data_IF_967126932652
#
_entry.id   IF_967126932652
#
_cell.length_a   1.000
_cell.length_b   1.000
_cell.length_c   1.000
_cell.angle_alpha   90.00
_cell.angle_beta   90.00
_cell.angle_gamma   90.00
#
_symmetry.space_group_name_H-M   'P 1'
#
loop_
_entity.id
_entity.type
_entity.pdbx_description
1 polymer ?
#
# COMPACT_ATOMS: atom_id res chain seq x y z
N UNK A 1 18.42 34.78 46.91
CA UNK A 1 18.83 35.17 45.57
C UNK A 1 17.56 34.58 44.73
N UNK A 2 17.04 35.98 43.99
CA UNK A 2 15.66 35.36 42.98
C UNK A 2 16.29 34.94 41.64
N UNK A 3 15.99 34.05 40.73
CA UNK A 3 14.44 34.04 40.24
C UNK A 3 14.29 32.48 39.95
N UNK A 4 13.37 32.20 39.56
CA UNK A 4 12.27 32.02 38.65
C UNK A 4 12.96 31.91 37.17
N UNK A 5 12.55 31.34 36.70
CA UNK A 5 10.86 30.85 35.65
C UNK A 5 11.71 29.63 34.55
N UNK A 6 10.90 28.81 34.03
CA UNK A 6 9.50 28.49 33.98
C UNK A 6 9.57 26.89 33.47
N UNK A 7 8.29 25.88 33.30
CA UNK A 7 7.31 26.03 33.18
C UNK A 7 6.48 26.05 31.66
N UNK A 8 6.29 24.80 31.19
CA UNK A 8 5.47 24.16 30.27
C UNK A 8 5.61 24.65 28.73
N UNK A 9 5.04 23.44 27.74
CA UNK A 9 4.67 24.05 26.45
C UNK A 9 4.24 22.63 25.78
N UNK A 10 3.25 21.85 26.64
CA UNK A 10 2.55 20.70 26.16
C UNK A 10 1.55 21.43 25.17
N UNK A 11 1.66 21.03 24.16
CA UNK A 11 0.87 22.07 22.76
C UNK A 11 -0.47 21.04 22.62
N UNK A 12 -1.46 21.81 23.22
CA UNK A 12 -2.94 21.78 23.34
C UNK A 12 -3.27 22.25 21.99
N UNK A 13 -3.61 21.09 20.84
CA UNK A 13 -4.29 21.53 19.69
C UNK A 13 -5.65 22.57 19.75
N UNK A 14 -5.40 23.55 20.01
CA UNK A 14 -6.95 24.34 19.57
C UNK A 14 -7.54 24.42 18.20
N UNK A 15 -8.71 23.84 18.20
CA UNK A 15 -9.16 24.07 17.01
C UNK A 15 -10.38 25.12 16.69
N UNK A 16 -10.07 25.53 16.03
CA UNK A 16 -10.84 27.17 15.90
C UNK A 16 -11.43 26.63 14.49
N UNK A 17 -13.00 26.48 14.35
CA UNK A 17 -13.72 26.66 12.98
C UNK A 17 -13.55 28.20 12.29
N UNK A 18 -12.98 27.92 11.13
CA UNK A 18 -13.10 29.29 10.43
C UNK A 18 -12.87 28.87 8.91
N UNK A 19 -13.41 29.03 7.84
CA UNK A 19 -13.79 28.99 6.75
C UNK A 19 -13.14 28.66 5.99
N UNK A 20 -12.35 26.89 5.59
CA UNK A 20 -11.52 26.74 4.28
C UNK A 20 -11.71 25.28 4.32
N UNK A 21 -11.48 24.67 3.68
CA UNK A 21 -11.44 22.89 3.68
C UNK A 21 -10.51 22.57 4.48
N UNK A 22 -10.31 21.74 5.67
CA UNK A 22 -9.06 21.69 6.63
C UNK A 22 -7.96 20.74 5.48
N UNK A 23 -7.17 21.35 5.85
CA UNK A 23 -6.01 21.15 5.33
C UNK A 23 -5.76 19.64 5.27
N UNK A 24 -5.32 18.93 4.47
CA UNK A 24 -5.81 17.02 4.75
C UNK A 24 -4.74 16.98 5.61
N UNK A 25 -5.77 15.59 6.59
CA UNK A 25 -4.90 15.36 7.77
C UNK A 25 -3.82 14.11 7.78
N UNK A 26 -2.88 14.28 6.71
CA UNK A 26 -2.02 13.42 6.48
C UNK A 26 -1.22 13.92 6.15
N UNK A 27 0.34 14.32 7.26
CA UNK A 27 1.20 14.84 6.80
C UNK A 27 2.31 13.95 5.69
N UNK A 28 3.03 14.57 4.54
CA UNK A 28 4.29 13.65 4.36
C UNK A 28 4.88 12.73 4.99
N UNK A 29 4.98 12.53 6.18
CA UNK A 29 5.26 11.52 7.28
C UNK A 29 4.34 10.53 7.06
N UNK A 30 3.30 10.60 6.91
CA UNK A 30 2.44 9.23 6.94
C UNK A 30 2.28 8.94 5.30
N UNK A 31 2.52 9.90 4.15
CA UNK A 31 3.32 9.14 2.74
C UNK A 31 4.11 8.57 3.14
N UNK A 32 5.41 8.80 3.52
CA UNK A 32 6.30 8.26 3.44
C UNK A 32 6.66 6.77 4.26
N UNK A 33 5.85 6.80 5.23
CA UNK A 33 5.47 5.92 6.30
C UNK A 33 4.46 4.91 5.39
N UNK A 34 3.51 5.14 4.57
CA UNK A 34 3.19 4.31 3.90
C UNK A 34 3.42 3.23 2.80
N UNK A 35 4.33 4.30 2.08
CA UNK A 35 4.95 4.05 0.61
C UNK A 35 6.23 2.90 1.57
N UNK A 36 6.90 3.24 2.36
CA UNK A 36 7.52 2.18 2.84
C UNK A 36 6.89 0.51 3.42
N UNK A 37 5.89 0.99 3.98
CA UNK A 37 5.17 -0.24 4.15
C UNK A 37 4.53 -1.42 3.37
N UNK A 38 4.23 -0.53 1.98
CA UNK A 38 3.83 -1.30 0.98
C UNK A 38 5.59 -1.94 0.02
N UNK A 39 6.19 -1.41 0.01
CA UNK A 39 7.38 -1.76 -0.38
C UNK A 39 8.30 -2.43 0.34
N UNK A 40 7.82 -2.94 1.79
CA UNK A 40 8.27 -4.02 2.08
C UNK A 40 7.15 -5.18 2.77
N UNK A 41 5.51 -4.71 2.05
CA UNK A 41 4.72 -5.74 2.30
C UNK A 41 4.35 -5.41 1.44
N UNK A 42 4.00 -5.74 -0.41
CA UNK A 42 3.39 -5.40 -1.10
C UNK A 42 2.06 -6.11 -1.65
N UNK A 43 2.11 -7.58 -0.96
CA UNK A 43 0.77 -8.08 -0.85
C UNK A 43 -0.60 -7.48 0.41
N UNK A 44 0.24 -6.50 1.36
CA UNK A 44 -1.03 -5.86 2.71
C UNK A 44 -1.99 -5.47 2.26
N UNK A 45 -2.86 -5.45 2.71
CA UNK A 45 -4.51 -4.99 2.39
C UNK A 45 -4.59 -3.34 3.02
N UNK A 46 -5.38 -2.50 2.49
CA UNK A 46 -6.00 -0.94 3.13
C UNK A 46 -6.16 -1.37 4.80
N UNK A 47 -6.89 -2.42 4.97
CA UNK A 47 -6.62 -2.65 6.41
C UNK A 47 -5.56 -2.39 6.88
N UNK A 48 -4.43 -3.00 6.82
CA UNK A 48 -3.44 -3.23 7.44
C UNK A 48 -2.22 -1.77 7.19
N UNK A 49 -2.53 -1.43 6.20
CA UNK A 49 -1.90 0.50 6.03
C UNK A 49 -2.44 1.31 7.41
N UNK A 50 -3.84 0.77 7.21
CA UNK A 50 -4.56 1.92 8.43
C UNK A 50 -4.07 1.44 9.58
N UNK A 51 -4.35 -0.18 10.30
CA UNK A 51 -3.67 -0.19 11.33
C UNK A 51 -2.09 0.22 11.49
N UNK A 52 -1.25 0.07 10.39
CA UNK A 52 0.00 0.06 10.62
C UNK A 52 0.37 1.96 11.15
N UNK A 53 -0.78 3.00 10.21
CA UNK A 53 -1.20 3.86 10.51
C UNK A 53 -1.19 4.65 11.88
N UNK A 54 -2.35 3.62 12.36
CA UNK A 54 -3.08 3.79 13.90
C UNK A 54 -1.62 3.53 15.01
N UNK A 55 -0.90 2.72 14.48
CA UNK A 55 0.37 2.45 15.36
C UNK A 55 1.69 3.42 15.72
N UNK A 56 1.56 3.69 14.34
CA UNK A 56 2.83 4.44 13.98
C UNK A 56 2.31 6.04 14.25
N UNK A 57 0.84 6.67 14.64
CA UNK A 57 0.83 8.19 14.69
C UNK A 57 -0.34 8.10 16.26
N UNK A 58 0.12 7.82 17.01
CA UNK A 58 -0.55 7.90 18.30
C UNK A 58 -1.67 8.91 17.92
N UNK A 59 -2.98 8.70 18.47
CA UNK A 59 -4.10 9.76 18.63
C UNK A 59 -5.39 9.56 17.00
N UNK A 60 -4.18 8.89 16.16
CA UNK A 60 -5.09 8.96 14.57
C UNK A 60 -6.21 8.26 14.56
N UNK A 61 -7.25 8.62 14.53
CA UNK A 61 -8.35 7.93 14.44
C UNK A 61 -9.07 8.02 12.77
N UNK A 62 -8.77 7.15 12.13
CA UNK A 62 -8.61 7.28 10.26
C UNK A 62 -10.03 5.84 9.76
N UNK A 63 -10.81 6.41 9.18
CA UNK A 63 -11.83 5.17 8.51
C UNK A 63 -10.87 4.59 6.99
N UNK A 64 -11.21 3.36 6.78
CA UNK A 64 -10.66 2.50 5.79
C UNK A 64 -10.85 3.49 4.75
N UNK A 65 -11.87 3.96 4.50
CA UNK A 65 -12.34 4.39 3.20
C UNK A 65 -10.93 5.72 2.84
N UNK A 66 -11.14 6.64 3.61
CA UNK A 66 -10.14 7.77 3.93
C UNK A 66 -8.59 6.76 3.57
N UNK A 67 -8.28 6.26 3.85
CA UNK A 67 -7.03 5.37 3.90
C UNK A 67 -6.86 5.20 2.07
N UNK A 68 -7.80 5.02 1.83
CA UNK A 68 -8.04 4.18 0.19
C UNK A 68 -7.79 5.44 -0.70
N UNK A 69 -8.35 6.64 0.02
CA UNK A 69 -8.72 7.89 -0.38
C UNK A 69 -6.97 8.12 -0.42
N UNK A 70 -6.82 8.47 0.36
CA UNK A 70 -5.13 8.84 0.82
C UNK A 70 -4.01 8.36 -0.37
N UNK A 71 -3.94 7.00 -0.17
CA UNK A 71 -3.44 5.99 -1.02
C UNK A 71 -3.30 6.59 -2.55
N UNK A 72 -4.81 6.44 -3.22
CA UNK A 72 -4.98 7.13 -4.33
C UNK A 72 -4.71 8.54 -4.96
N UNK A 73 -5.28 9.59 -3.74
CA UNK A 73 -4.57 10.57 -4.79
C UNK A 73 -3.15 11.35 -4.17
N UNK A 74 -3.12 10.94 -3.08
CA UNK A 74 -2.02 11.59 -2.12
C UNK A 74 -0.69 10.73 -2.18
N UNK A 75 -0.95 9.34 -2.25
CA UNK A 75 0.51 8.49 -2.25
C UNK A 75 0.70 8.24 -3.78
N UNK A 76 -0.19 8.39 -4.41
CA UNK A 76 -0.02 7.91 -5.93
C UNK A 76 -0.24 6.17 -6.22
N UNK A 77 -0.32 5.72 -4.95
CA UNK A 77 -0.82 3.91 -5.03
C UNK A 77 -1.88 3.60 -5.79
N UNK A 78 -1.42 2.53 -6.66
CA UNK A 78 -2.62 1.81 -7.46
C UNK A 78 -2.49 0.40 -6.76
N UNK A 79 -3.77 0.30 -6.20
CA UNK A 79 -4.21 -1.26 -5.94
C UNK A 79 -4.72 -2.23 -6.82
N UNK A 80 -3.98 -3.25 -7.05
CA UNK A 80 -4.35 -4.16 -7.93
C UNK A 80 -5.28 -5.10 -7.48
N UNK A 81 -6.73 -5.55 -7.76
CA UNK A 81 -7.13 -7.00 -6.97
C UNK A 81 -6.45 -7.88 -7.52
N UNK A 82 -5.97 -8.66 -6.91
CA UNK A 82 -5.37 -9.97 -6.60
C UNK A 82 -6.66 -11.64 -7.10
N UNK A 83 -6.45 -12.13 -8.30
CA UNK A 83 -7.15 -13.25 -8.27
C UNK A 83 -6.71 -14.20 -7.84
N UNK A 84 -7.27 -15.15 -6.71
CA UNK A 84 -7.16 -16.47 -6.58
C UNK A 84 -7.29 -17.33 -7.53
N UNK A 85 -5.69 -17.97 -7.47
CA UNK A 85 -5.40 -19.41 -8.26
C UNK A 85 -5.31 -20.82 -7.18
N UNK A 86 -6.00 -21.91 -7.51
CA UNK A 86 -5.96 -23.04 -7.10
C UNK A 86 -4.01 -22.99 -6.51
N UNK A 87 -3.58 -23.47 -5.41
CA UNK A 87 -2.71 -23.82 -4.83
C UNK A 87 -1.44 -24.78 -5.78
N UNK A 88 -2.53 -25.77 -6.31
CA UNK A 88 -1.46 -27.24 -7.06
C UNK A 88 -1.13 -26.14 -8.44
N UNK A 89 -1.79 -25.03 -9.25
CA UNK A 89 -0.87 -24.24 -10.02
C UNK A 89 0.38 -24.43 -9.59
N UNK A 90 0.33 -24.07 -8.47
CA UNK A 90 2.03 -23.61 -8.16
C UNK A 90 3.07 -24.61 -7.67
N UNK A 91 2.67 -25.99 -7.36
CA UNK A 91 3.11 -26.86 -7.41
C UNK A 91 4.32 -27.29 -8.17
N UNK A 92 5.45 -27.76 -7.81
CA UNK A 92 7.29 -28.16 -8.32
C UNK A 92 6.58 -28.75 -9.87
N UNK A 93 5.69 -29.49 -9.47
CA UNK A 93 5.00 -31.17 -10.39
C UNK A 93 4.84 -30.03 -11.89
N UNK A 94 3.72 -29.02 -10.87
CA UNK A 94 2.81 -28.41 -11.93
C UNK A 94 3.20 -27.02 -12.77
N UNK A 95 4.41 -26.78 -12.18
CA UNK A 95 5.53 -25.71 -12.88
C UNK A 95 6.30 -26.53 -13.77
N UNK A 96 7.11 -27.79 -13.56
CA UNK A 96 7.56 -28.40 -14.10
C UNK A 96 6.95 -28.97 -15.71
N UNK A 97 6.06 -29.79 -15.24
CA UNK A 97 4.86 -29.84 -16.92
C UNK A 97 4.77 -28.78 -17.58
N UNK A 98 4.50 -27.48 -17.21
CA UNK A 98 4.18 -26.22 -18.11
C UNK A 98 5.71 -26.16 -18.19
N UNK A 99 6.46 -26.16 -18.12
CA UNK A 99 7.89 -25.83 -18.61
C UNK A 99 8.22 -27.04 -19.92
N UNK A 100 8.12 -28.07 -19.53
CA UNK A 100 8.77 -29.46 -20.65
C UNK A 100 7.12 -29.07 -22.06
N UNK A 101 5.86 -28.65 -21.21
CA UNK A 101 4.75 -28.43 -22.11
C UNK A 101 5.53 -27.36 -23.83
N UNK A 102 6.36 -26.51 -22.85
CA UNK A 102 6.24 -24.88 -23.22
C UNK A 102 7.67 -25.61 -24.57
N UNK A 103 8.26 -25.88 -24.06
CA UNK A 103 9.94 -26.53 -24.92
C UNK A 103 9.34 -27.03 -25.92
N UNK A 104 8.46 -28.46 -25.41
CA UNK A 104 8.32 -28.79 -26.49
C UNK A 104 7.26 -28.64 -27.91
N UNK A 105 6.48 -27.19 -27.29
CA UNK A 105 5.87 -26.27 -28.63
C UNK A 105 6.77 -25.58 -28.92
N UNK A 106 7.91 -25.12 -28.81
CA UNK A 106 9.10 -25.00 -29.12
C UNK A 106 9.65 -24.97 -29.96
N UNK A 107 10.06 -26.59 -29.53
CA UNK A 107 10.41 -27.56 -30.34
C UNK A 107 9.70 -27.80 -32.01
N UNK A 108 8.38 -27.85 -31.46
CA UNK A 108 7.73 -27.74 -32.64
C UNK A 108 7.40 -26.74 -33.90
N UNK A 109 8.49 -25.82 -33.59
CA UNK A 109 8.39 -24.47 -34.32
C UNK A 109 7.32 -23.29 -33.78
N UNK A 110 6.89 -24.06 -32.84
CA UNK A 110 5.09 -23.16 -32.16
C UNK A 110 6.05 -21.07 -31.70
N UNK A 111 6.13 -20.67 -32.91
CA UNK A 111 6.50 -19.19 -32.27
C UNK A 111 5.10 -18.60 -32.34
N UNK A 112 4.82 -18.22 -31.20
CA UNK A 112 3.38 -17.20 -30.95
C UNK A 112 3.28 -15.68 -30.94
N UNK A 113 4.55 -15.04 -31.62
CA UNK A 113 4.84 -14.02 -32.28
C UNK A 113 4.27 -13.88 -33.95
N UNK A 114 4.82 -14.80 -34.35
CA UNK A 114 4.82 -14.95 -35.89
C UNK A 114 3.70 -15.47 -36.51
N UNK A 115 3.41 -16.77 -35.74
CA UNK A 115 2.32 -17.95 -36.29
C UNK A 115 1.23 -17.76 -36.11
N UNK A 116 0.32 -16.59 -35.17
CA UNK A 116 -0.53 -16.02 -34.33
C UNK A 116 -1.50 -15.84 -35.73
N UNK A 117 -3.19 -16.48 -35.99
CA UNK A 117 -3.81 -15.00 -36.66
C UNK A 117 -4.42 -14.23 -35.79
N UNK A 118 -4.87 -13.10 -36.54
CA UNK A 118 -4.82 -12.18 -35.33
C UNK A 118 -6.33 -11.72 -36.08
#
# INVERSE_FOLDING_TARGET
MTMLVNLQASASIQLKNGGKRPASKLNGQLKDHLIRFYDEKPTATIGDGMNELIKGFEGLSIKKSRVAEFMKEECNLSLKSTTRHPAQRNSPETIEARAVWVAEWLAKGTDYHNNCVS
#
